data_IF_722552167044
#
_entry.id   IF_722552167044
#
_cell.length_a   1.000
_cell.length_b   1.000
_cell.length_c   1.000
_cell.angle_alpha   90.00
_cell.angle_beta   90.00
_cell.angle_gamma   90.00
#
_symmetry.space_group_name_H-M   'P 1'
#
loop_
_entity.id
_entity.type
_entity.pdbx_description
1 polymer ?
#
# COMPACT_ATOMS: atom_id res chain seq x y z
N UNK A 1 -11.21 10.83 23.22
CA UNK A 1 -9.57 10.93 23.44
C UNK A 1 -9.33 11.51 22.32
N UNK A 2 -8.70 13.28 22.66
CA UNK A 2 -8.15 13.69 21.73
C UNK A 2 -6.75 12.87 21.81
N UNK A 3 -6.21 12.19 20.49
CA UNK A 3 -5.16 11.72 19.88
C UNK A 3 -3.76 12.88 19.74
N UNK A 4 -3.21 13.11 20.72
CA UNK A 4 -1.74 14.24 20.28
C UNK A 4 -1.65 13.62 18.84
N UNK A 5 -0.71 14.77 18.35
CA UNK A 5 0.09 14.79 16.65
C UNK A 5 1.07 13.56 17.40
N UNK A 6 1.57 13.28 17.74
CA UNK A 6 2.44 12.16 18.11
C UNK A 6 1.98 11.14 17.94
N UNK A 7 1.16 10.94 18.95
CA UNK A 7 0.08 9.93 18.69
C UNK A 7 0.28 9.18 17.51
N UNK A 8 -0.90 10.46 16.70
CA UNK A 8 -0.91 9.96 15.47
C UNK A 8 -0.20 9.33 14.30
N UNK A 9 1.35 10.40 14.55
CA UNK A 9 2.14 9.88 13.72
C UNK A 9 2.58 8.01 13.83
N UNK A 10 2.65 7.66 15.52
CA UNK A 10 3.02 6.59 15.52
C UNK A 10 1.94 5.48 15.50
N UNK A 11 0.55 5.80 15.10
CA UNK A 11 -0.42 4.76 14.71
C UNK A 11 -0.20 5.03 13.30
N UNK A 12 0.42 6.07 12.35
CA UNK A 12 0.85 5.79 11.02
C UNK A 12 1.66 4.51 10.53
N UNK A 13 2.70 4.94 11.52
CA UNK A 13 3.90 4.52 11.71
C UNK A 13 3.38 2.98 11.60
N UNK A 14 3.07 2.17 13.11
CA UNK A 14 2.95 0.63 12.98
C UNK A 14 1.59 0.71 12.35
N UNK A 15 0.55 1.48 12.37
CA UNK A 15 -0.56 0.57 11.54
C UNK A 15 0.20 0.19 9.80
N UNK A 16 0.78 1.61 8.91
CA UNK A 16 1.51 0.81 8.03
C UNK A 16 2.28 -0.08 8.11
N UNK A 17 2.90 -0.09 9.15
CA UNK A 17 4.11 -1.31 9.22
C UNK A 17 3.23 -2.74 9.69
N UNK A 18 2.36 -2.78 10.17
CA UNK A 18 1.06 -4.07 10.30
C UNK A 18 0.49 -4.20 8.41
N UNK A 19 0.56 -3.26 8.23
CA UNK A 19 -0.17 -3.67 6.87
C UNK A 19 0.90 -3.96 6.05
N UNK A 20 2.04 -3.67 5.81
CA UNK A 20 2.79 -4.11 5.34
C UNK A 20 3.43 -5.68 5.56
N UNK A 21 3.52 -5.57 7.18
CA UNK A 21 3.55 -7.27 7.50
C UNK A 21 2.77 -8.21 7.01
N UNK A 22 1.36 -7.83 6.64
CA UNK A 22 0.45 -8.91 6.00
C UNK A 22 0.44 -9.06 4.45
N UNK A 23 1.15 -7.86 3.89
CA UNK A 23 1.21 -7.54 2.22
C UNK A 23 2.22 -8.32 1.90
N UNK A 24 3.51 -7.85 2.76
CA UNK A 24 4.65 -8.38 1.88
C UNK A 24 5.18 -9.72 2.27
N UNK A 25 4.81 -10.13 3.85
CA UNK A 25 4.48 -11.56 4.20
C UNK A 25 3.85 -12.65 3.29
N UNK A 26 2.54 -12.11 2.85
CA UNK A 26 1.86 -13.37 1.93
C UNK A 26 2.56 -13.45 0.34
N UNK A 27 3.27 -12.45 -0.13
CA UNK A 27 4.24 -12.52 -1.29
C UNK A 27 5.30 -13.12 -0.53
N UNK A 28 5.73 -12.93 0.55
CA UNK A 28 6.98 -14.06 0.62
C UNK A 28 6.38 -15.71 0.70
N UNK A 29 4.59 -15.59 1.02
CA UNK A 29 4.26 -16.89 1.33
C UNK A 29 4.36 -17.81 -0.06
N UNK A 30 3.65 -17.09 -0.88
CA UNK A 30 3.17 -17.06 -2.43
C UNK A 30 4.34 -17.50 -3.22
N UNK A 31 5.58 -16.98 -3.39
CA UNK A 31 6.90 -16.76 -3.77
C UNK A 31 8.02 -18.20 -3.27
N UNK A 32 8.18 -18.00 -2.20
CA UNK A 32 9.23 -18.60 -1.89
C UNK A 32 9.46 -20.20 -1.92
N UNK A 33 10.55 -20.45 -1.28
CA UNK A 33 10.61 -21.88 -1.75
C UNK A 33 10.14 -22.31 -0.10
N UNK A 34 9.45 -23.64 0.12
CA UNK A 34 9.40 -24.28 0.90
C UNK A 34 8.38 -23.43 2.36
N UNK A 35 7.47 -22.54 1.72
CA UNK A 35 6.61 -22.14 3.03
C UNK A 35 5.63 -22.98 2.77
N UNK A 36 4.53 -23.03 3.79
CA UNK A 36 3.21 -23.44 3.70
C UNK A 36 2.20 -22.92 2.68
N UNK A 37 2.38 -22.02 2.21
CA UNK A 37 1.67 -21.50 1.30
C UNK A 37 2.02 -21.02 -0.38
N UNK A 38 3.11 -21.98 -0.68
CA UNK A 38 3.87 -21.32 -1.88
C UNK A 38 2.96 -21.42 -3.08
N UNK A 39 2.97 -21.02 -3.98
CA UNK A 39 1.99 -21.08 -5.16
C UNK A 39 0.67 -20.81 -5.03
N UNK A 40 0.24 -20.46 -3.93
CA UNK A 40 -1.30 -19.82 -4.09
C UNK A 40 -2.02 -18.39 -4.76
N UNK A 41 -0.78 -17.67 -5.40
CA UNK A 41 -1.16 -16.70 -6.11
C UNK A 41 -2.03 -15.35 -5.56
N UNK A 42 -2.51 -14.78 -6.69
CA UNK A 42 -2.84 -13.78 -6.61
C UNK A 42 -3.84 -13.65 -5.61
N UNK A 43 -5.00 -14.18 -5.36
CA UNK A 43 -6.53 -14.11 -5.35
C UNK A 43 -6.04 -14.19 -3.46
N UNK A 44 -4.86 -15.30 -2.50
CA UNK A 44 -4.89 -15.39 -1.75
C UNK A 44 -3.76 -14.14 -1.28
N UNK A 45 -3.21 -13.57 -2.18
CA UNK A 45 -2.15 -12.00 -1.82
C UNK A 45 -3.26 -11.11 -1.59
N UNK A 46 -4.04 -10.73 -2.82
CA UNK A 46 -5.06 -9.71 -2.59
C UNK A 46 -6.11 -10.05 -1.56
N UNK A 47 -6.58 -11.15 -1.09
CA UNK A 47 -7.52 -11.49 -0.09
C UNK A 47 -6.71 -11.34 1.25
N UNK A 48 -5.49 -11.54 1.30
CA UNK A 48 -4.16 -11.01 2.90
C UNK A 48 -4.28 -9.66 2.39
N UNK A 49 -4.27 -9.06 1.50
CA UNK A 49 -3.86 -7.85 1.67
C UNK A 49 -5.36 -6.92 2.20
N UNK A 50 -6.20 -7.36 1.49
CA UNK A 50 -7.54 -6.36 2.25
C UNK A 50 -7.74 -6.76 3.44
N UNK A 51 -7.52 -7.87 4.46
CA UNK A 51 -7.68 -8.28 5.70
C UNK A 51 -6.52 -7.98 6.28
N UNK A 52 -5.16 -7.89 6.06
CA UNK A 52 -4.33 -6.78 6.69
C UNK A 52 -4.71 -5.70 7.09
N UNK A 53 -4.98 -5.12 5.88
CA UNK A 53 -5.44 -3.65 5.90
C UNK A 53 -6.62 -3.38 6.97
N UNK A 54 -7.55 -4.01 6.85
CA UNK A 54 -8.53 -4.11 7.99
C UNK A 54 -8.44 -4.64 9.49
N UNK A 55 -7.23 -4.73 9.75
CA UNK A 55 -6.76 -5.45 11.33
C UNK A 55 -6.17 -4.31 11.18
N UNK A 56 -5.25 -3.33 10.19
CA UNK A 56 -4.38 -2.15 10.67
C UNK A 56 -5.91 -1.20 11.21
N UNK A 57 -6.57 -0.89 10.54
CA UNK A 57 -7.75 0.60 10.79
C UNK A 57 -8.65 -0.21 11.93
N UNK A 58 -8.93 -1.65 12.32
CA UNK A 58 -9.35 -1.60 13.70
C UNK A 58 -8.09 -1.33 15.01
N UNK A 59 -6.83 -1.79 14.33
CA UNK A 59 -5.77 -1.57 15.88
C UNK A 59 -5.83 -0.40 16.15
N UNK A 60 -5.55 0.51 15.29
CA UNK A 60 -4.95 2.05 14.80
C UNK A 60 -6.21 2.94 14.86
N UNK A 61 -7.24 2.89 14.23
CA UNK A 61 -8.61 3.90 14.04
C UNK A 61 -8.10 5.20 13.53
N UNK A 62 -8.59 5.53 12.71
CA UNK A 62 -8.66 7.14 12.26
C UNK A 62 -6.97 7.44 11.45
N UNK A 63 -6.28 6.81 11.12
CA UNK A 63 -4.96 6.35 10.21
C UNK A 63 -5.57 6.41 8.69
N UNK A 64 -4.50 6.92 8.38
CA UNK A 64 -4.35 7.03 6.54
C UNK A 64 -3.77 6.23 6.42
N UNK A 65 -2.58 5.27 6.66
CA UNK A 65 -1.79 4.35 6.11
C UNK A 65 -1.64 4.65 4.65
N UNK A 66 -1.53 5.66 4.18
CA UNK A 66 -1.35 5.87 2.62
C UNK A 66 -1.08 7.59 2.67
N UNK A 67 0.26 8.07 1.91
CA UNK A 67 0.10 9.27 1.80
C UNK A 67 -1.05 9.91 0.70
N UNK A 68 -1.45 9.01 -0.39
CA UNK A 68 -2.57 9.51 -1.31
C UNK A 68 -3.78 9.63 -0.67
N UNK A 69 -4.48 9.55 0.74
CA UNK A 69 -5.46 9.20 1.60
C UNK A 69 -5.26 10.36 2.16
N UNK A 70 -4.36 10.28 2.77
CA UNK A 70 -3.69 12.05 3.97
C UNK A 70 -3.72 13.08 2.59
N UNK A 71 -3.29 13.13 2.00
CA UNK A 71 -3.31 14.20 0.99
C UNK A 71 -4.86 14.77 0.00
N UNK A 72 -5.13 13.30 -0.08
CA UNK A 72 -6.99 13.45 -0.24
C UNK A 72 -7.87 14.45 1.30
N UNK A 73 -7.35 13.86 2.24
CA UNK A 73 -7.64 14.78 3.07
C UNK A 73 -7.14 16.21 3.33
N UNK A 74 -6.30 16.21 3.31
CA UNK A 74 -6.07 17.31 3.38
C UNK A 74 -6.51 18.44 2.33
N UNK A 75 -6.75 17.90 0.95
CA UNK A 75 -7.70 18.36 -0.15
C UNK A 75 -8.87 18.48 0.34
N UNK A 76 -9.68 18.25 1.13
CA UNK A 76 -10.84 18.04 1.91
C UNK A 76 -10.67 19.06 2.91
N UNK A 77 -9.82 19.35 3.47
CA UNK A 77 -9.60 20.62 4.68
C UNK A 77 -10.18 19.69 6.28
N UNK A 78 -9.76 18.14 6.34
CA UNK A 78 -9.82 17.39 7.07
C UNK A 78 -8.48 17.17 8.10
N UNK A 79 -7.46 17.31 7.07
CA UNK A 79 -6.24 17.28 7.82
C UNK A 79 -5.69 18.48 7.31
N UNK A 80 -5.02 19.09 8.67
CA UNK A 80 -4.11 20.18 8.45
C UNK A 80 -2.63 19.87 7.14
N UNK A 81 -2.37 21.33 6.58
CA UNK A 81 -1.65 21.34 5.46
C UNK A 81 -0.39 20.39 5.68
N UNK A 82 0.28 20.93 7.15
CA UNK A 82 1.29 21.16 7.76
C UNK A 82 1.69 19.42 8.11
N UNK A 83 0.56 18.94 8.55
CA UNK A 83 0.60 17.30 9.03
C UNK A 83 1.13 16.51 7.85
N UNK A 84 0.60 17.13 6.66
CA UNK A 84 0.99 15.55 5.73
C UNK A 84 2.11 15.45 5.48
N UNK A 85 3.43 16.10 5.41
CA UNK A 85 4.70 15.89 5.76
C UNK A 85 5.47 14.60 6.42
N UNK A 86 5.14 14.95 7.90
CA UNK A 86 5.19 14.17 9.13
C UNK A 86 4.59 12.81 8.60
N UNK A 87 3.31 12.76 8.32
CA UNK A 87 2.39 12.07 8.18
C UNK A 87 2.93 10.58 7.36
N UNK A 88 3.43 11.67 5.93
CA UNK A 88 3.50 10.58 5.00
C UNK A 88 5.34 10.05 5.09
N UNK A 89 6.18 10.39 6.02
CA UNK A 89 7.18 10.15 6.13
C UNK A 89 6.89 9.40 7.32
N UNK A 90 6.23 8.64 8.65
CA UNK A 90 5.48 7.94 9.08
C UNK A 90 5.46 7.42 8.97
N UNK A 91 4.55 7.22 7.88
CA UNK A 91 3.93 6.18 6.86
C UNK A 91 5.06 5.28 6.17
N UNK A 92 5.63 5.63 5.27
CA UNK A 92 6.95 5.58 4.78
C UNK A 92 7.94 4.72 5.63
N UNK A 93 8.30 5.22 6.88
CA UNK A 93 9.16 4.85 8.02
C UNK A 93 8.63 3.36 8.61
N UNK A 94 7.60 3.13 8.49
CA UNK A 94 6.48 2.16 8.95
C UNK A 94 6.24 0.98 7.66
N UNK A 95 6.55 1.35 6.76
CA UNK A 95 6.49 0.91 5.77
C UNK A 95 7.93 0.14 5.10
N UNK A 96 8.40 0.77 5.61
CA UNK A 96 10.19 0.19 5.78
C UNK A 96 10.69 -0.72 6.69
N UNK A 97 10.23 -0.24 7.54
CA UNK A 97 10.09 -1.33 9.17
C UNK A 97 9.36 -2.72 9.36
N UNK A 98 8.23 -2.40 8.52
CA UNK A 98 7.40 -3.25 8.16
C UNK A 98 7.95 -4.63 7.29
N UNK A 99 8.62 -4.27 6.22
CA UNK A 99 9.28 -5.08 5.22
C UNK A 99 10.68 -5.93 5.74
N UNK A 100 11.42 -5.29 6.44
CA UNK A 100 12.64 -5.70 7.63
C UNK A 100 12.47 -6.66 8.17
N UNK A 101 11.01 -6.40 8.86
CA UNK A 101 10.25 -7.69 9.86
C UNK A 101 10.11 -8.80 8.85
N UNK A 102 9.39 -8.71 8.14
CA UNK A 102 8.53 -9.68 7.06
C UNK A 102 10.38 -10.50 6.37
N UNK A 103 10.86 -9.55 6.04
CA UNK A 103 12.65 -10.59 5.75
C UNK A 103 12.97 -11.17 7.33
N UNK A 104 13.09 -10.78 8.22
CA UNK A 104 13.78 -11.31 9.18
C UNK A 104 12.82 -13.28 9.28
N UNK A 105 11.43 -12.78 9.32
CA UNK A 105 10.44 -13.78 9.95
C UNK A 105 10.72 -14.86 8.41
N UNK A 106 11.23 -14.67 7.27
CA UNK A 106 11.32 -15.64 6.14
C UNK A 106 12.74 -15.64 5.56
N UNK A 107 13.67 -15.01 6.37
CA UNK A 107 15.35 -15.09 5.95
C UNK A 107 16.00 -16.72 5.56
N UNK A 108 15.06 -17.90 6.81
CA UNK A 108 15.61 -19.06 6.25
C UNK A 108 15.40 -19.74 4.63
N UNK A 109 13.68 -18.97 4.45
CA UNK A 109 12.68 -19.15 3.04
C UNK A 109 13.60 -18.32 2.04
N UNK A 110 14.05 -17.20 2.25
CA UNK A 110 14.98 -16.30 0.90
C UNK A 110 15.72 -17.16 0.55
N UNK A 111 16.59 -17.71 2.22
CA UNK A 111 18.00 -18.98 1.36
C UNK A 111 17.71 -20.13 0.87
N UNK A 112 16.58 -20.33 1.29
CA UNK A 112 16.22 -21.93 0.32
C UNK A 112 15.79 -21.33 -1.01
N UNK A 113 15.27 -20.55 -1.38
CA UNK A 113 14.84 -19.99 -2.42
C UNK A 113 15.83 -19.54 -3.30
N UNK A 114 17.12 -19.00 -3.29
CA UNK A 114 18.51 -18.77 -3.63
C UNK A 114 18.68 -19.99 -5.05
N UNK A 115 18.88 -18.88 -6.03
CA UNK A 115 19.25 -19.66 -7.30
C UNK A 115 18.10 -20.28 -8.16
N UNK A 116 16.79 -20.52 -7.01
CA UNK A 116 15.35 -21.63 -7.54
C UNK A 116 14.40 -20.25 -7.79
N UNK A 117 14.88 -19.10 -7.49
CA UNK A 117 13.47 -18.67 -7.69
C UNK A 117 14.06 -17.45 -8.66
N UNK A 118 12.94 -16.67 -9.41
CA UNK A 118 13.50 -15.68 -10.52
C UNK A 118 13.77 -14.43 -9.05
N UNK A 119 14.72 -13.52 -9.56
CA UNK A 119 15.06 -12.06 -9.07
C UNK A 119 14.22 -11.31 -9.28
N UNK A 120 13.39 -11.25 -10.56
CA UNK A 120 11.92 -10.53 -10.38
C UNK A 120 10.64 -10.86 -9.41
N UNK A 121 10.69 -11.89 -9.63
CA UNK A 121 9.74 -12.41 -8.54
C UNK A 121 10.18 -11.95 -7.20
N UNK A 122 11.23 -12.44 -6.78
CA UNK A 122 11.85 -11.74 -5.40
C UNK A 122 11.74 -10.47 -5.02
N UNK A 123 12.25 -9.14 -6.09
CA UNK A 123 11.59 -8.38 -6.33
C UNK A 123 10.39 -7.58 -6.27
N UNK A 124 9.48 -8.44 -6.65
CA UNK A 124 7.96 -8.29 -6.66
C UNK A 124 7.17 -8.53 -5.51
N UNK A 125 8.01 -9.64 -4.55
CA UNK A 125 7.54 -9.48 -2.89
C UNK A 125 7.73 -7.96 -1.91
N UNK A 126 7.99 -7.05 -3.05
CA UNK A 126 8.34 -6.15 -2.03
C UNK A 126 8.06 -4.71 -2.92
N UNK A 127 7.73 -4.64 -4.10
CA UNK A 127 7.14 -3.75 -4.78
C UNK A 127 7.00 -4.00 -5.72
N UNK A 128 5.39 -3.22 -6.26
CA UNK A 128 4.51 -3.36 -7.43
C UNK A 128 5.45 -3.04 -8.72
N UNK A 129 5.22 -3.86 -9.84
CA UNK A 129 5.85 -3.82 -11.07
C UNK A 129 4.75 -4.37 -12.38
N UNK A 130 4.48 -3.51 -13.50
CA UNK A 130 4.21 -4.22 -14.38
C UNK A 130 4.84 -5.29 -15.28
N UNK A 131 4.12 -5.98 -15.57
CA UNK A 131 4.18 -7.19 -16.50
C UNK A 131 4.61 -6.77 -17.98
N UNK A 132 3.67 -5.81 -18.32
CA UNK A 132 4.02 -5.01 -19.72
C UNK A 132 4.29 -3.72 -18.97
N UNK A 133 5.60 -2.48 -19.68
CA UNK A 133 6.19 -2.19 -19.20
C UNK A 133 5.62 -0.67 -20.12
N UNK A 134 4.37 -0.42 -20.08
CA UNK A 134 4.22 1.41 -20.79
C UNK A 134 3.69 2.03 -19.82
N UNK A 135 4.84 2.97 -19.40
CA UNK A 135 4.88 3.90 -18.47
C UNK A 135 3.44 4.77 -18.42
N UNK A 136 2.81 5.63 -19.84
CA UNK A 136 1.49 5.98 -19.69
C UNK A 136 0.83 5.76 -19.43
N UNK A 137 0.25 4.79 -19.38
CA UNK A 137 -0.64 3.37 -19.27
C UNK A 137 -0.83 2.81 -17.81
N UNK A 138 0.68 2.68 -17.41
CA UNK A 138 0.89 2.05 -16.18
C UNK A 138 0.43 3.29 -15.20
N UNK A 139 0.86 4.57 -15.55
CA UNK A 139 0.44 5.68 -14.78
C UNK A 139 -1.03 6.14 -14.49
N UNK A 140 -1.46 5.74 -15.76
CA UNK A 140 -2.96 5.60 -15.90
C UNK A 140 -3.93 4.94 -14.93
N UNK A 141 -2.93 3.72 -14.99
CA UNK A 141 -4.02 2.59 -14.10
C UNK A 141 -3.76 3.18 -12.86
N UNK A 142 -2.84 3.30 -12.15
CA UNK A 142 -2.27 3.95 -10.96
C UNK A 142 -3.13 4.78 -10.15
N UNK A 143 -3.39 5.93 -10.84
CA UNK A 143 -3.84 7.70 -10.77
C UNK A 143 -5.49 6.66 -10.97
N UNK A 144 -6.05 5.77 -11.55
CA UNK A 144 -7.40 5.42 -12.11
C UNK A 144 -7.85 4.50 -10.87
N UNK A 145 -7.28 4.10 -11.23
CA UNK A 145 -7.49 2.64 -9.53
C UNK A 145 -7.24 3.41 -8.07
N UNK A 146 -5.86 4.22 -7.42
CA UNK A 146 -6.38 5.47 -7.01
C UNK A 146 -7.86 6.13 -6.45
N UNK A 147 -8.02 7.00 -7.64
CA UNK A 147 -9.35 7.75 -7.46
C UNK A 147 -10.63 6.96 -7.17
N UNK A 148 -10.23 5.14 -8.09
CA UNK A 148 -11.55 4.59 -7.78
C UNK A 148 -11.86 4.45 -6.12
N UNK A 149 -10.64 3.52 -5.65
CA UNK A 149 -10.67 3.70 -4.20
C UNK A 149 -10.85 4.68 -3.28
N UNK A 150 -10.30 5.62 -3.56
CA UNK A 150 -9.89 6.71 -2.49
C UNK A 150 -11.53 7.50 -2.56
N UNK A 151 -12.10 7.13 -3.73
CA UNK A 151 -13.55 8.00 -3.63
C UNK A 151 -14.34 7.21 -2.79
N UNK A 152 -14.26 5.53 -2.84
CA UNK A 152 -15.47 4.81 -2.26
C UNK A 152 -14.59 5.04 -0.85
N UNK A 153 -13.97 5.16 -0.15
CA UNK A 153 -13.18 4.87 0.98
C UNK A 153 -13.79 6.52 1.41
N UNK A 154 -13.92 7.28 0.99
CA UNK A 154 -14.16 9.07 1.52
C UNK A 154 -15.78 9.07 1.46
N UNK A 155 -16.45 8.56 0.43
CA UNK A 155 -17.88 7.92 0.53
C UNK A 155 -18.69 7.24 1.73
N UNK A 156 -17.56 6.40 1.91
CA UNK A 156 -18.37 5.61 3.02
C UNK A 156 -17.93 6.16 4.66
N UNK A 157 -16.34 6.70 4.34
CA UNK A 157 -16.53 7.37 5.84
C UNK A 157 -17.56 8.89 6.15
N UNK A 158 -18.34 9.28 5.16
CA UNK A 158 -19.09 10.34 5.22
C UNK A 158 -20.12 9.36 5.44
N UNK A 159 -20.46 8.39 5.48
CA UNK A 159 -21.85 7.74 5.91
C UNK A 159 -21.83 7.09 7.34
N UNK A 160 -20.97 5.99 7.41
CA UNK A 160 -20.50 5.12 8.70
C UNK A 160 -19.19 5.06 8.38
N UNK A 161 -18.93 5.63 9.75
CA UNK A 161 -17.62 5.36 10.59
C UNK A 161 -17.23 4.10 11.10
N UNK A 162 -18.18 3.30 11.76
CA UNK A 162 -17.98 2.45 12.35
C UNK A 162 -17.52 1.27 11.86
N UNK A 163 -18.42 1.37 10.67
CA UNK A 163 -17.82 0.50 9.90
C UNK A 163 -16.86 -0.03 8.81
N UNK A 164 -16.06 1.48 8.50
CA UNK A 164 -15.19 1.96 7.81
C UNK A 164 -14.54 0.85 7.58
N UNK A 165 -13.51 0.17 8.85
CA UNK A 165 -12.51 -0.57 8.29
C UNK A 165 -12.50 -2.07 7.51
N UNK A 166 -13.76 -2.39 7.94
CA UNK A 166 -14.34 -3.79 6.74
C UNK A 166 -14.49 -3.26 5.81
N UNK A 167 -15.38 -1.87 5.05
CA UNK A 167 -15.69 -1.71 3.92
C UNK A 167 -14.42 -0.92 3.31
N UNK A 168 -13.23 -0.43 4.03
CA UNK A 168 -12.21 -0.21 3.52
C UNK A 168 -11.24 -1.89 2.82
N UNK A 169 -11.52 -2.89 3.70
CA UNK A 169 -11.00 -4.43 3.13
C UNK A 169 -11.77 -4.61 2.10
N UNK A 170 -12.91 -4.46 1.93
CA UNK A 170 -14.20 -4.87 0.56
C UNK A 170 -13.74 -4.30 -0.50
N UNK A 171 -13.38 -3.09 -0.47
CA UNK A 171 -12.74 -1.69 -1.41
C UNK A 171 -11.40 -2.04 -1.89
N UNK A 172 -10.49 -2.69 -0.80
CA UNK A 172 -9.20 -2.44 -1.59
C UNK A 172 -9.19 -4.31 -2.07
N UNK A 173 -10.51 -5.09 -1.11
CA UNK A 173 -10.30 -6.64 -2.03
C UNK A 173 -10.62 -6.34 -3.75
N UNK A 174 -12.08 -5.79 -3.81
CA UNK A 174 -12.65 -5.69 -5.20
C UNK A 174 -11.90 -4.51 -5.93
N UNK A 175 -10.67 -3.48 -5.74
CA UNK A 175 -10.02 -2.81 -6.63
C UNK A 175 -8.61 -3.56 -7.00
N UNK A 176 -8.13 -4.63 -5.97
CA UNK A 176 -7.21 -5.41 -6.46
C UNK A 176 -7.53 -6.59 -7.32
N UNK A 177 -8.56 -7.26 -7.11
CA UNK A 177 -9.75 -7.99 -8.27
C UNK A 177 -10.08 -7.10 -9.74
N UNK A 178 -10.41 -6.34 -9.45
CA UNK A 178 -10.72 -5.61 -10.62
C UNK A 178 -9.71 -4.85 -11.71
N UNK A 179 -8.98 -4.44 -11.14
CA UNK A 179 -7.67 -2.97 -11.28
C UNK A 179 -6.76 -3.66 -11.24
N UNK A 180 -5.63 -4.75 -10.44
CA UNK A 180 -4.97 -4.70 -9.90
C UNK A 180 -3.96 -4.96 -11.06
N UNK A 181 -4.59 -6.42 -12.01
CA UNK A 181 -3.48 -6.74 -12.91
C UNK A 181 -3.05 -6.30 -13.86
N UNK A 182 -2.90 -5.17 -13.85
CA UNK A 182 -1.57 -4.42 -15.32
C UNK A 182 -0.58 -3.95 -14.28
N UNK A 183 -0.16 -3.43 -12.89
CA UNK A 183 0.76 -3.07 -12.21
C UNK A 183 0.46 -3.33 -10.77
N UNK A 184 -0.44 -4.19 -10.49
CA UNK A 184 -0.28 -4.75 -9.51
C UNK A 184 -0.94 -3.47 -8.03
N UNK A 185 -1.62 -2.69 -8.38
CA UNK A 185 -2.47 -2.26 -7.57
C UNK A 185 -1.68 -1.56 -6.33
N UNK A 186 -0.21 -0.52 -6.52
CA UNK A 186 0.28 0.14 -5.86
C UNK A 186 -0.81 1.07 -4.73
N UNK A 187 -1.23 2.17 -5.70
CA UNK A 187 -2.45 3.31 -5.28
C UNK A 187 -1.89 3.93 -3.53
N UNK A 188 -0.41 3.73 -3.46
CA UNK A 188 -0.03 4.18 -2.11
C UNK A 188 1.52 3.90 -2.03
N UNK A 189 2.09 5.49 -2.22
CA UNK A 189 3.23 5.40 -1.96
C UNK A 189 4.17 5.21 -0.97
N UNK A 190 3.74 5.02 0.27
CA UNK A 190 4.65 4.05 1.41
C UNK A 190 4.43 3.14 0.73
N UNK A 191 3.22 2.23 0.82
CA UNK A 191 3.34 0.68 0.65
C UNK A 191 4.49 0.21 -0.60
N UNK A 192 4.94 0.96 -1.81
CA UNK A 192 6.01 0.63 -2.54
C UNK A 192 6.65 1.23 -2.33
N UNK A 193 7.63 2.10 -2.06
CA UNK A 193 8.75 3.22 -1.97
C UNK A 193 9.45 2.23 -0.65
N UNK A 194 8.51 2.20 0.36
CA UNK A 194 9.38 1.83 1.74
C UNK A 194 10.07 0.31 1.53
N UNK A 195 8.63 -0.29 1.38
CA UNK A 195 9.30 -1.72 1.10
C UNK A 195 10.73 -1.81 -0.04
N UNK A 196 10.63 -1.68 -1.34
CA UNK A 196 11.55 -0.97 -2.47
C UNK A 196 13.05 -0.73 -1.93
N UNK A 197 12.38 0.38 -1.32
CA UNK A 197 14.07 0.80 0.02
C UNK A 197 14.39 -0.39 0.70
N UNK A 198 13.70 -1.11 1.33
CA UNK A 198 14.00 -2.21 2.41
C UNK A 198 14.59 -3.01 1.33
N UNK A 199 14.49 -3.61 0.34
CA UNK A 199 14.47 -4.98 -0.90
C UNK A 199 15.84 -4.15 -1.39
N UNK A 200 16.41 -2.70 -1.71
CA UNK A 200 17.18 -2.05 -2.09
C UNK A 200 18.59 -2.65 -0.87
N UNK A 201 18.21 -2.27 0.40
CA UNK A 201 19.13 -2.54 1.54
C UNK A 201 19.56 -3.68 1.80
N UNK A 202 18.64 -5.00 2.13
CA UNK A 202 18.14 -6.03 2.78
C UNK A 202 19.74 -6.97 1.94
N UNK A 203 19.65 -7.96 3.14
CA UNK A 203 21.15 -8.82 2.70
C UNK A 203 20.39 -10.15 1.69
N UNK A 204 19.96 -9.74 0.40
CA UNK A 204 19.07 -10.84 -0.27
C UNK A 204 20.07 -11.13 -1.71
N UNK A 205 20.27 -12.29 -1.92
CA UNK A 205 20.92 -12.70 -2.97
C UNK A 205 19.77 -12.57 -4.01
N UNK A 206 20.89 -12.68 -5.66
CA UNK A 206 20.44 -12.67 -6.63
C UNK A 206 18.91 -11.36 -6.86
N UNK A 207 19.14 -10.14 -6.35
CA UNK A 207 18.48 -9.05 -6.20
C UNK A 207 18.77 -8.54 -8.22
N UNK A 208 17.79 -8.42 -8.36
CA UNK A 208 17.57 -7.64 -9.82
C UNK A 208 17.32 -5.87 -9.43
N UNK A 209 18.04 -5.47 -10.91
CA UNK A 209 17.40 -3.58 -10.55
C UNK A 209 16.90 -3.54 -9.90
N UNK A 210 16.48 -2.82 -9.16
CA UNK A 210 15.22 -2.30 -7.99
C UNK A 210 14.25 -1.30 -8.94
N UNK A 211 14.25 -0.96 -10.11
CA UNK A 211 13.64 -0.49 -10.62
C UNK A 211 12.98 1.01 -9.91
N UNK A 212 13.74 2.09 -9.52
CA UNK A 212 13.60 3.14 -9.31
C UNK A 212 12.53 4.15 -10.26
N UNK A 213 13.26 4.32 -11.70
CA UNK A 213 12.64 4.92 -12.35
C UNK A 213 10.95 4.83 -12.35
N UNK A 214 10.77 3.13 -12.47
CA UNK A 214 8.97 3.06 -12.18
C UNK A 214 8.46 2.95 -11.25
N UNK A 215 9.33 3.05 -10.24
CA UNK A 215 8.69 3.15 -8.56
C UNK A 215 8.48 4.69 -8.39
N UNK A 216 9.74 5.69 -8.35
CA UNK A 216 9.35 6.89 -8.30
C UNK A 216 8.40 7.93 -8.98
N UNK A 217 8.28 7.09 -10.63
CA UNK A 217 7.37 7.62 -11.46
C UNK A 217 6.14 7.55 -10.83
N UNK A 218 5.68 6.02 -11.40
CA UNK A 218 4.34 5.46 -11.20
C UNK A 218 3.77 5.28 -9.96
N UNK A 219 4.01 4.44 -9.06
CA UNK A 219 3.42 4.28 -7.67
C UNK A 219 4.26 5.57 -6.83
N UNK A 220 5.11 6.24 -7.36
CA UNK A 220 5.40 7.54 -6.38
C UNK A 220 4.42 8.62 -6.36
N UNK A 221 4.13 8.74 -7.95
CA UNK A 221 3.11 10.44 -7.93
C UNK A 221 1.83 10.04 -8.59
N UNK A 222 1.39 8.58 -9.83
CA UNK A 222 0.30 8.79 -10.16
C UNK A 222 -0.82 8.44 -8.75
N UNK A 223 -0.67 7.99 -7.86
CA UNK A 223 -2.10 7.83 -6.65
C UNK A 223 -1.81 9.35 -6.30
N UNK A 224 -1.32 9.94 -6.28
CA UNK A 224 -1.64 11.63 -5.83
C UNK A 224 -2.47 12.59 -6.39
N UNK A 225 -2.49 12.33 -8.17
CA UNK A 225 -2.95 12.52 -8.75
C UNK A 225 -4.74 12.03 -8.93
N UNK A 226 -4.69 10.59 -8.43
CA UNK A 226 -5.90 9.87 -7.92
C UNK A 226 -6.34 10.70 -6.95
N UNK A 227 -6.10 10.91 -6.00
CA UNK A 227 -6.42 11.11 -4.58
C UNK A 227 -7.18 12.79 -4.88
N UNK A 228 -6.28 13.17 -5.32
CA UNK A 228 -6.80 14.49 -5.59
C UNK A 228 -8.31 15.06 -6.69
N UNK A 229 -7.98 13.72 -8.01
CA UNK A 229 -9.58 13.94 -8.27
C UNK A 229 -10.57 13.34 -7.77
N UNK A 230 -10.33 12.10 -6.49
CA UNK A 230 -11.27 11.41 -5.38
C UNK A 230 -11.73 12.78 -4.90
N UNK A 231 -10.76 13.40 -4.03
CA UNK A 231 -10.94 14.38 -3.10
C UNK A 231 -11.93 15.70 -3.79
N UNK A 232 -12.16 16.44 -4.64
CA UNK A 232 -12.48 17.08 -5.81
C UNK A 232 -14.11 16.31 -6.60
N UNK A 233 -14.21 14.89 -6.73
CA UNK A 233 -15.31 14.07 -6.82
C UNK A 233 -16.38 14.09 -5.76
N UNK A 234 -15.67 13.69 -4.95
CA UNK A 234 -16.38 13.59 -3.80
C UNK A 234 -17.28 14.91 -3.02
N UNK A 235 -16.06 15.78 -3.16
CA UNK A 235 -16.90 17.17 -2.43
C UNK A 235 -17.73 17.99 -3.45
N UNK A 236 -17.41 18.03 -5.16
CA UNK A 236 -18.09 18.59 -5.96
C UNK A 236 -19.34 17.89 -6.42
N UNK A 237 -19.14 16.58 -6.70
CA UNK A 237 -20.04 15.82 -7.60
C UNK A 237 -21.01 15.09 -6.10
N UNK A 238 -20.39 14.57 -5.58
CA UNK A 238 -21.07 13.67 -4.37
C UNK A 238 -21.57 14.45 -3.09
N UNK A 239 -21.09 16.39 -3.18
CA UNK A 239 -21.57 16.75 -1.92
C UNK A 239 -21.27 16.67 -0.86
N UNK A 240 -20.13 15.65 -0.27
CA UNK A 240 -19.96 15.31 0.81
C UNK A 240 -18.47 16.28 1.19
N UNK A 241 -18.32 16.63 2.52
CA UNK A 241 -17.51 17.35 2.90
C UNK A 241 -17.71 18.56 2.85
N UNK A 242 -18.35 19.57 2.65
CA UNK A 242 -18.96 20.78 2.09
C UNK A 242 -18.69 22.00 3.40
#
# INVERSE_FOLDING_TARGET
>A
MNQTFMHLLLSEFMGTALMIIFGVGVHCDDVLKKTKYAGTGHLFAITTWAFGITVALFIFGGVSINPAMALAKVVLGVLPAEQFIPIAIAEFLGAFAGAVIVWFMYADHFTASEGQVDGIAIRNIFSTNPNLRNLPRNYFVEAFATFIFLTAILATENVNKELLPIVVGLIVWAVGMGLGGTTGFAMNQARDLGPRLAYQLLPIKNKVNNDWQYGLLVPGTAPFIGAVCAALFVRYYLGYFM
#
